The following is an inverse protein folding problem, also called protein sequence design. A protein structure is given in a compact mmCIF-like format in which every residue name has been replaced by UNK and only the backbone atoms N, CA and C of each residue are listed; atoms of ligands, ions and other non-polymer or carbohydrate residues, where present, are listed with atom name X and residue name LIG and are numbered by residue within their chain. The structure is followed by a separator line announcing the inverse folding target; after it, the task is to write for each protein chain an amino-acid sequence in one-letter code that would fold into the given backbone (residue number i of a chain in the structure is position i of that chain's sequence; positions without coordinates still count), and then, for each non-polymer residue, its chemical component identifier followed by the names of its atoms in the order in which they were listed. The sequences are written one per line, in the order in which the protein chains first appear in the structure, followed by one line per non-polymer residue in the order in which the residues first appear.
data_IF_330612659705
#
_entry.id   IF_330612659705
#
_cell.length_a   1.000
_cell.length_b   1.000
_cell.length_c   1.000
_cell.angle_alpha   90.00
_cell.angle_beta   90.00
_cell.angle_gamma   90.00
#
_symmetry.space_group_name_H-M   'P 1'
#
loop_
_entity.id
_entity.type
_entity.pdbx_description
1 polymer ?
#
# COMPACT_ATOMS: atom_id res chain seq x y z
N UNK A 1 16.17 7.87 -22.94
CA UNK A 1 16.01 8.47 -21.94
C UNK A 1 15.94 7.56 -20.87
N UNK A 2 17.14 8.06 -20.13
CA UNK A 2 18.03 7.89 -19.21
C UNK A 2 17.57 6.53 -18.03
N UNK A 3 17.98 5.78 -17.56
CA UNK A 3 17.41 4.80 -16.33
C UNK A 3 17.02 5.32 -15.31
N UNK A 4 16.00 5.32 -14.51
CA UNK A 4 15.60 5.74 -13.25
C UNK A 4 16.01 4.28 -12.23
N UNK A 5 17.26 4.66 -11.89
CA UNK A 5 17.77 4.35 -10.90
C UNK A 5 16.89 4.23 -9.80
N UNK A 6 16.19 3.42 -8.84
CA UNK A 6 15.71 3.60 -7.58
C UNK A 6 15.87 5.10 -6.91
N UNK A 7 14.63 6.25 -7.29
CA UNK A 7 15.16 7.79 -7.47
C UNK A 7 15.61 7.28 -6.08
N UNK A 8 16.82 8.61 -5.94
CA UNK A 8 16.97 9.34 -4.96
C UNK A 8 15.62 10.72 -4.99
N UNK A 9 14.62 9.61 -4.08
CA UNK A 9 13.58 10.87 -3.40
C UNK A 9 14.37 11.85 -2.89
N UNK A 10 13.75 12.81 -3.25
CA UNK A 10 14.67 13.97 -2.55
C UNK A 10 13.96 14.14 -1.12
N UNK A 11 15.09 15.08 -0.15
CA UNK A 11 14.67 14.88 1.06
C UNK A 11 13.50 15.90 1.48
N UNK A 12 12.78 15.11 2.66
CA UNK A 12 11.62 16.24 3.07
C UNK A 12 11.87 17.32 3.90
N UNK A 13 11.83 18.64 3.14
CA UNK A 13 11.96 19.88 3.70
C UNK A 13 11.88 20.29 4.98
N UNK A 14 12.10 20.70 5.70
CA UNK A 14 12.30 21.66 6.66
C UNK A 14 13.88 21.30 7.83
N UNK A 15 13.73 21.91 8.72
CA UNK A 15 14.95 21.69 9.92
C UNK A 15 14.51 20.38 9.92
N UNK A 16 16.23 19.71 10.40
CA UNK A 16 16.57 18.29 11.23
C UNK A 16 15.45 18.76 12.74
N UNK A 17 15.54 17.29 12.69
CA UNK A 17 14.78 17.31 14.34
C UNK A 17 15.92 17.50 15.60
N UNK A 18 15.90 18.63 16.13
CA UNK A 18 16.65 19.27 16.69
C UNK A 18 17.15 18.14 18.13
N UNK A 19 18.19 18.13 18.72
CA UNK A 19 18.68 17.12 20.00
C UNK A 19 17.39 17.57 21.30
N UNK A 20 17.07 18.60 21.61
CA UNK A 20 15.84 18.92 22.19
C UNK A 20 14.48 18.50 22.04
N UNK A 21 14.14 18.05 20.87
CA UNK A 21 13.21 17.30 20.75
C UNK A 21 13.30 15.89 20.23
N UNK A 22 14.29 15.37 19.94
CA UNK A 22 15.00 13.61 20.29
C UNK A 22 15.19 13.87 21.87
N UNK A 23 14.98 14.35 22.42
CA UNK A 23 15.19 14.22 24.28
C UNK A 23 13.90 14.19 24.49
N UNK A 24 12.92 14.91 24.20
CA UNK A 24 11.17 15.26 24.08
C UNK A 24 10.55 14.21 23.45
N UNK A 25 11.20 13.59 22.49
CA UNK A 25 10.73 12.40 21.87
C UNK A 25 10.99 10.88 22.66
N UNK A 26 11.96 11.00 22.77
CA UNK A 26 12.40 9.88 23.74
C UNK A 26 12.01 9.67 25.08
N UNK A 27 12.04 10.60 26.03
CA UNK A 27 11.17 11.05 27.21
C UNK A 27 9.17 10.46 27.03
N UNK A 28 8.77 10.97 25.57
CA UNK A 28 7.19 10.92 25.42
C UNK A 28 7.03 9.35 25.35
N UNK A 29 8.00 8.81 24.26
CA UNK A 29 8.14 7.04 23.96
C UNK A 29 8.56 6.07 25.09
N UNK A 30 9.07 6.69 25.81
CA UNK A 30 9.55 5.60 26.97
C UNK A 30 8.17 5.99 28.23
N UNK A 31 7.52 6.66 28.31
CA UNK A 31 6.35 7.02 29.38
C UNK A 31 4.84 6.36 28.38
N UNK A 32 4.79 6.80 27.08
CA UNK A 32 3.39 6.21 26.30
C UNK A 32 3.76 4.73 25.97
N UNK A 33 2.67 3.80 25.78
CA UNK A 33 2.47 2.84 25.27
C UNK A 33 1.58 2.83 23.83
N UNK A 34 2.78 2.31 22.97
CA UNK A 34 2.61 2.29 21.62
C UNK A 34 1.85 1.17 20.98
N UNK A 35 0.38 0.78 21.75
CA UNK A 35 -0.48 -0.71 21.92
C UNK A 35 -0.37 -0.71 20.37
N UNK A 36 -1.30 -0.15 19.10
CA UNK A 36 -1.79 -0.09 18.21
C UNK A 36 -0.09 -0.77 17.45
N UNK A 37 0.66 0.05 17.03
CA UNK A 37 1.77 -0.38 16.23
C UNK A 37 2.42 -1.11 16.65
N UNK A 38 2.85 -2.11 17.50
CA UNK A 38 3.43 -2.85 18.53
C UNK A 38 2.92 -4.06 18.18
N UNK A 39 1.47 -4.52 17.62
CA UNK A 39 1.03 -5.03 16.88
C UNK A 39 1.33 -5.25 15.22
N UNK A 40 2.00 -4.54 14.87
CA UNK A 40 2.54 -5.15 13.57
C UNK A 40 3.43 -5.96 13.71
N UNK A 41 3.27 -7.55 12.83
CA UNK A 41 4.19 -8.86 12.85
C UNK A 41 4.85 -9.36 11.59
N UNK A 42 4.35 -8.28 10.57
CA UNK A 42 4.40 -8.96 8.84
C UNK A 42 4.84 -7.68 7.85
N UNK A 43 5.72 -8.02 7.15
CA UNK A 43 6.22 -7.27 6.24
C UNK A 43 6.50 -7.51 4.33
N UNK A 44 5.65 -7.66 4.21
CA UNK A 44 5.62 -7.73 2.57
C UNK A 44 5.85 -6.51 1.90
N UNK A 45 6.83 -7.05 0.33
CA UNK A 45 6.94 -6.32 -0.69
C UNK A 45 6.68 -6.57 -1.83
N UNK A 46 6.09 -5.31 -2.33
CA UNK A 46 5.01 -5.62 -3.99
C UNK A 46 5.16 -4.49 -4.25
N UNK A 47 4.64 -4.29 -5.77
CA UNK A 47 4.69 -3.29 -6.75
C UNK A 47 3.32 -2.55 -6.52
N UNK A 48 2.93 -1.26 -6.71
CA UNK A 48 1.50 -1.16 -6.68
C UNK A 48 1.67 -0.11 -7.67
N UNK A 49 -0.17 0.05 -8.20
CA UNK A 49 0.07 0.81 -9.80
C UNK A 49 -1.19 1.92 -9.50
N UNK A 50 -1.02 3.20 -10.01
CA UNK A 50 -2.42 3.74 -9.81
C UNK A 50 -3.15 3.50 -10.59
N UNK A 51 -4.69 3.34 -9.99
CA UNK A 51 -5.82 2.71 -10.21
C UNK A 51 -6.39 3.46 -11.95
N UNK A 52 -6.07 4.94 -11.86
CA UNK A 52 -5.87 5.62 -13.12
C UNK A 52 -4.97 6.11 -14.32
N UNK A 53 -3.50 5.31 -13.64
CA UNK A 53 -2.69 5.18 -14.81
C UNK A 53 -1.70 3.67 -14.43
N UNK A 54 -2.06 2.41 -14.53
CA UNK A 54 -1.46 1.31 -14.39
C UNK A 54 0.16 1.50 -15.28
N UNK A 55 0.83 2.45 -16.03
CA UNK A 55 2.17 2.36 -16.07
C UNK A 55 2.98 2.80 -15.24
N UNK A 56 2.28 4.11 -14.02
CA UNK A 56 2.73 4.63 -13.07
C UNK A 56 3.02 3.24 -11.10
N UNK A 57 4.29 2.61 -11.58
CA UNK A 57 4.35 1.56 -10.46
C UNK A 57 5.43 1.72 -9.45
N UNK A 58 5.01 1.60 -8.46
CA UNK A 58 5.26 2.51 -7.20
C UNK A 58 5.72 0.68 -5.91
N UNK A 59 6.91 0.74 -5.53
CA UNK A 59 7.22 -0.29 -4.68
C UNK A 59 6.94 -0.08 -3.49
N UNK A 60 6.25 -0.91 -2.89
CA UNK A 60 5.29 -0.63 -1.24
C UNK A 60 5.39 -1.74 -0.52
N UNK A 61 6.14 -1.01 0.83
CA UNK A 61 6.60 -1.89 1.79
C UNK A 61 5.56 -1.99 2.77
N UNK A 62 4.39 -3.20 3.05
CA UNK A 62 3.49 -2.88 3.77
C UNK A 62 4.10 -3.93 4.97
N UNK A 63 3.45 -2.82 6.39
CA UNK A 63 3.91 -3.32 7.56
C UNK A 63 2.35 -3.35 8.04
N UNK A 64 1.97 -4.88 8.20
CA UNK A 64 0.68 -5.36 8.63
C UNK A 64 0.38 -5.64 10.11
N UNK A 65 -1.20 -5.94 10.12
CA UNK A 65 -1.34 -6.20 11.50
C UNK A 65 -2.69 -6.86 11.32
N UNK A 66 -2.79 -8.44 11.42
CA UNK A 66 -4.50 -8.62 12.28
C UNK A 66 -4.97 -8.31 12.68
N UNK A 67 -6.11 -8.14 12.26
CA UNK A 67 -6.85 -7.62 13.15
C UNK A 67 -7.92 -8.90 13.50
N UNK A 68 -8.01 -9.69 12.48
CA UNK A 68 -8.46 -10.89 13.16
C UNK A 68 -8.40 -11.89 12.16
N UNK A 69 -8.82 -13.50 11.81
CA UNK A 69 -8.23 -14.16 10.86
C UNK A 69 -8.77 -13.70 9.46
N UNK A 70 -9.20 -12.72 8.90
CA UNK A 70 -10.35 -12.27 7.47
C UNK A 70 -9.70 -11.06 7.42
N UNK A 71 -9.49 -10.29 8.01
CA UNK A 71 -9.27 -8.82 8.03
C UNK A 71 -7.78 -8.30 8.56
N UNK A 72 -7.05 -8.20 7.68
CA UNK A 72 -5.84 -7.31 8.29
C UNK A 72 -5.79 -5.80 7.85
N UNK A 73 -5.01 -4.63 8.54
CA UNK A 73 -4.71 -3.52 8.47
C UNK A 73 -3.35 -3.09 7.66
N UNK A 74 -2.78 -2.50 6.97
CA UNK A 74 -1.47 -2.04 6.97
C UNK A 74 -0.75 -0.79 6.56
N UNK A 75 0.22 -0.08 7.05
CA UNK A 75 0.73 0.77 7.05
C UNK A 75 1.62 0.85 5.81
N UNK A 76 1.98 1.48 5.31
CA UNK A 76 2.33 1.35 3.45
C UNK A 76 3.40 2.44 3.61
N UNK A 77 5.26 1.79 3.39
CA UNK A 77 6.17 3.20 2.57
C UNK A 77 6.75 2.94 1.64
N UNK A 78 7.31 3.56 1.27
CA UNK A 78 8.02 4.05 0.02
C UNK A 78 9.48 2.87 0.40
N UNK A 79 10.38 2.56 1.32
CA UNK A 79 11.24 1.71 1.55
C UNK A 79 11.48 1.32 2.85
N UNK A 80 11.95 -0.10 3.17
CA UNK A 80 11.92 -0.57 4.25
C UNK A 80 13.01 0.15 5.06
N UNK A 81 14.07 1.28 5.25
CA UNK A 81 14.40 1.68 6.11
C UNK A 81 14.41 2.39 6.58
N UNK A 82 14.69 2.98 7.72
CA UNK A 82 13.86 3.85 9.41
C UNK A 82 13.36 5.63 8.85
N UNK A 83 13.88 5.69 7.86
CA UNK A 83 13.92 7.10 6.95
C UNK A 83 12.67 7.04 6.48
N UNK A 84 12.05 5.92 6.06
CA UNK A 84 10.63 5.49 5.15
C UNK A 84 9.56 6.58 5.27
N UNK A 85 9.02 7.14 3.96
CA UNK A 85 7.91 7.94 4.14
C UNK A 85 6.68 6.99 4.58
N UNK A 86 5.78 7.07 5.33
CA UNK A 86 4.27 6.46 5.00
C UNK A 86 3.70 7.31 3.42
N UNK A 87 3.57 6.31 2.78
CA UNK A 87 2.90 6.58 1.69
C UNK A 87 1.61 6.31 1.75
N UNK A 88 0.90 5.19 2.45
CA UNK A 88 -0.23 4.85 2.48
C UNK A 88 -0.89 3.62 3.45
N UNK A 89 -2.09 3.07 3.14
CA UNK A 89 -2.70 2.27 3.89
C UNK A 89 -3.15 1.31 3.05
N UNK A 90 -3.62 0.07 3.24
CA UNK A 90 -4.44 -1.14 2.97
C UNK A 90 -5.06 -1.75 3.92
N UNK A 91 -6.48 -2.03 3.90
CA UNK A 91 -7.15 -3.17 3.99
C UNK A 91 -7.30 -3.87 3.28
N UNK A 92 -7.02 -5.24 3.64
CA UNK A 92 -6.90 -6.97 3.56
C UNK A 92 -8.19 -7.81 4.07
N UNK A 93 -9.01 -8.16 3.20
CA UNK A 93 -9.93 -8.88 3.01
C UNK A 93 -10.20 -10.29 2.80
N UNK A 94 -10.37 -11.38 3.16
CA UNK A 94 -10.69 -12.81 2.82
C UNK A 94 -11.56 -12.72 1.24
N UNK A 95 -11.19 -13.96 0.47
CA UNK A 95 -12.62 -13.84 -0.72
C UNK A 95 -14.14 -13.74 -0.03
N UNK A 96 -14.09 -14.38 1.04
CA UNK A 96 -15.90 -14.47 1.78
C UNK A 96 -16.28 -13.10 2.42
N UNK A 97 -15.32 -12.17 2.60
CA UNK A 97 -15.78 -11.36 3.29
C UNK A 97 -15.78 -9.91 1.82
N UNK A 98 -14.92 -9.98 0.82
CA UNK A 98 -14.98 -9.16 -0.33
C UNK A 98 -16.09 -9.55 -1.10
N UNK A 99 -16.93 -10.25 -0.93
CA UNK A 99 -17.71 -11.56 -1.93
C UNK A 99 -19.76 -10.83 -0.90
N UNK A 100 -19.47 -10.30 0.29
CA UNK A 100 -20.53 -9.44 0.71
C UNK A 100 -20.57 -8.16 0.44
N UNK A 101 -19.32 -8.08 0.29
CA UNK A 101 -19.65 -6.03 -0.27
C UNK A 101 -20.51 -5.50 -1.03
N UNK A 102 -20.88 -4.27 -1.09
CA UNK A 102 -21.84 -3.57 -1.94
C UNK A 102 -20.70 -3.70 -3.37
N UNK A 103 -21.42 -4.03 -4.43
CA UNK A 103 -21.17 -3.73 -5.69
C UNK A 103 -20.31 -2.58 -6.43
N UNK A 104 -20.79 -2.13 -5.53
CA UNK A 104 -20.17 -0.43 -5.84
C UNK A 104 -18.58 -0.21 -4.87
N UNK A 105 -18.55 -0.90 -4.28
CA UNK A 105 -17.59 -0.65 -3.30
C UNK A 105 -16.07 -1.49 -4.20
N UNK A 106 -16.29 -2.95 -4.38
CA UNK A 106 -15.60 -3.55 -5.27
C UNK A 106 -14.47 -3.52 -5.82
N UNK A 107 -15.15 -1.93 -7.16
CA UNK A 107 -13.72 -1.47 -7.74
C UNK A 107 -12.70 -0.89 -7.16
N UNK A 108 -12.90 -0.79 -5.80
CA UNK A 108 -11.55 -0.08 -4.87
C UNK A 108 -10.51 -0.87 -4.28
N UNK A 109 -11.22 -2.58 -4.82
CA UNK A 109 -10.26 -3.34 -4.26
C UNK A 109 -9.65 -4.23 -5.57
N UNK A 110 -8.47 -4.57 -5.04
CA UNK A 110 -7.31 -5.55 -6.01
C UNK A 110 -7.45 -7.23 -5.49
N UNK A 111 -7.40 -8.12 -6.33
CA UNK A 111 -7.03 -9.15 -5.64
C UNK A 111 -5.29 -9.71 -5.68
N UNK A 112 -5.07 -10.07 -4.58
CA UNK A 112 -3.68 -10.71 -4.70
C UNK A 112 -3.12 -11.47 -5.36
N UNK A 113 -4.51 -12.34 -5.68
CA UNK A 113 -3.51 -13.89 -5.87
C UNK A 113 -2.23 -13.93 -7.45
N UNK A 114 -2.43 -12.85 -8.35
CA UNK A 114 -1.31 -12.75 -9.41
C UNK A 114 -0.06 -12.22 -8.93
N UNK A 115 0.05 -11.19 -7.61
CA UNK A 115 0.87 -11.09 -7.08
C UNK A 115 1.42 -11.77 -6.15
N UNK A 116 0.78 -12.70 -5.63
CA UNK A 116 1.44 -13.86 -4.99
C UNK A 116 1.82 -14.95 -6.17
N UNK A 117 1.17 -15.31 -6.97
CA UNK A 117 1.72 -16.69 -7.55
C UNK A 117 2.45 -16.66 -8.49
N UNK A 118 2.85 -15.18 -9.00
CA UNK A 118 3.91 -14.70 -9.80
C UNK A 118 5.14 -14.51 -8.96
N UNK A 119 5.23 -14.46 -7.72
CA UNK A 119 6.47 -14.63 -7.11
C UNK A 119 7.08 -13.10 -6.85
N UNK A 120 6.19 -12.06 -7.78
CA UNK A 120 6.58 -10.66 -7.22
C UNK A 120 6.13 -10.34 -6.00
N UNK A 121 5.65 -10.84 -5.16
CA UNK A 121 4.95 -10.27 -3.67
C UNK A 121 5.86 -11.12 -2.98
N UNK A 122 6.44 -10.83 -1.94
CA UNK A 122 7.29 -12.01 -1.11
C UNK A 122 7.19 -11.02 0.46
N UNK A 123 7.84 -11.79 1.12
CA UNK A 123 8.41 -10.98 2.58
C UNK A 123 9.51 -10.87 2.85
N UNK A 124 10.51 -10.01 2.68
CA UNK A 124 11.87 -9.98 3.03
C UNK A 124 12.24 -10.37 4.29
N UNK A 125 13.46 -11.27 4.08
CA UNK A 125 13.95 -11.90 5.42
C UNK A 125 13.21 -13.00 5.76
N UNK A 126 12.58 -13.23 5.41
CA UNK A 126 11.66 -14.51 6.09
C UNK A 126 11.81 -16.08 5.19
N UNK A 127 12.49 -17.17 5.72
CA UNK A 127 12.63 -18.25 5.34
C UNK A 127 11.23 -18.78 3.97
N UNK A 128 11.30 -19.43 2.98
CA UNK A 128 10.11 -19.50 2.22
C UNK A 128 9.31 -20.42 2.35
N UNK A 129 10.11 -21.52 3.73
CA UNK A 129 8.87 -22.57 3.79
C UNK A 129 7.57 -21.91 4.77
N UNK A 130 7.75 -20.95 5.63
CA UNK A 130 7.41 -20.00 6.43
C UNK A 130 6.53 -19.44 5.62
N UNK A 131 7.53 -18.51 4.76
CA UNK A 131 6.68 -17.05 3.69
C UNK A 131 5.18 -17.76 3.69
N UNK A 132 5.72 -19.19 2.77
CA UNK A 132 4.37 -20.03 1.85
C UNK A 132 3.05 -20.13 2.41
N UNK A 133 2.87 -20.43 3.88
CA UNK A 133 1.76 -20.70 4.22
C UNK A 133 1.03 -19.28 4.76
N UNK A 134 1.61 -18.07 5.34
CA UNK A 134 1.17 -16.85 5.22
C UNK A 134 0.40 -16.51 3.47
N UNK A 135 1.03 -16.54 2.26
CA UNK A 135 1.19 -16.21 0.80
C UNK A 135 -0.13 -17.71 0.57
N UNK A 136 0.32 -18.57 0.94
CA UNK A 136 -1.43 -19.61 0.87
C UNK A 136 -2.57 -18.52 1.03
N UNK A 137 -2.61 -18.42 2.39
CA UNK A 137 -3.47 -17.68 2.70
C UNK A 137 -3.66 -15.97 1.79
N UNK A 138 -2.76 -15.37 1.75
CA UNK A 138 -2.49 -14.04 0.81
C UNK A 138 -3.47 -14.26 -0.63
N UNK A 139 -3.06 -15.36 -1.17
CA UNK A 139 -3.43 -15.44 -2.37
C UNK A 139 -5.21 -15.35 -2.60
N UNK A 140 -5.78 -15.67 -1.55
CA UNK A 140 -7.27 -15.77 -1.61
C UNK A 140 -7.70 -14.65 -0.82
N UNK A 141 -7.19 -13.22 -0.82
CA UNK A 141 -7.47 -12.28 -0.37
C UNK A 141 -7.76 -10.92 -1.89
N UNK A 142 -8.38 -10.23 -1.35
CA UNK A 142 -8.42 -9.25 -1.68
C UNK A 142 -7.86 -7.79 -1.06
N UNK A 143 -7.35 -6.77 -1.55
CA UNK A 143 -6.51 -5.53 -0.78
C UNK A 143 -7.55 -4.01 -1.22
N UNK A 144 -7.59 -3.17 -0.81
CA UNK A 144 -8.34 -1.64 -0.81
C UNK A 144 -6.99 -0.92 -0.22
N UNK A 145 -5.79 -0.80 -1.27
CA UNK A 145 -5.23 -0.28 -0.81
C UNK A 145 -5.05 1.66 -1.32
N UNK A 146 -4.50 2.48 -0.87
CA UNK A 146 -4.89 4.21 -0.75
C UNK A 146 -3.59 4.76 -0.28
N UNK A 147 -2.90 5.05 -1.67
CA UNK A 147 -1.60 6.21 -1.57
C UNK A 147 -2.07 7.40 -1.27
N UNK A 148 -1.53 8.27 -0.24
CA UNK A 148 -1.18 9.92 -0.02
C UNK A 148 -0.32 10.52 -0.64
N UNK A 149 1.17 9.85 -0.85
CA UNK A 149 1.97 10.46 -1.29
C UNK A 149 2.12 9.89 -2.89
N UNK A 150 2.48 10.58 -3.76
CA UNK A 150 3.22 10.16 -4.67
C UNK A 150 4.46 10.18 -5.34
N UNK A 151 5.20 9.66 -4.38
CA UNK A 151 6.90 9.64 -4.66
C UNK A 151 7.17 9.15 -5.81
N UNK A 152 6.75 8.61 -6.90
CA UNK A 152 7.36 8.78 -8.35
C UNK A 152 7.47 10.00 -8.59
N UNK A 153 6.49 11.05 -8.18
CA UNK A 153 6.78 11.99 -8.93
C UNK A 153 7.92 12.81 -8.38
N UNK A 154 8.21 12.63 -7.31
CA UNK A 154 9.42 13.25 -6.94
C UNK A 154 8.77 14.73 -6.18
N UNK A 155 7.52 14.89 -5.74
CA UNK A 155 7.20 15.62 -4.71
C UNK A 155 7.68 15.57 -3.52
N UNK A 156 8.11 16.78 -3.06
CA UNK A 156 9.04 16.71 -1.62
C UNK A 156 8.17 16.53 -0.34
N UNK A 157 6.63 16.81 -0.46
CA UNK A 157 5.80 16.42 0.24
C UNK A 157 4.55 15.56 -0.53
N UNK A 158 3.78 15.24 0.69
CA UNK A 158 2.53 14.46 0.12
C UNK A 158 1.75 15.09 -0.57
N UNK A 159 2.00 15.76 -1.54
CA UNK A 159 1.24 16.65 -2.52
C UNK A 159 -0.21 15.82 -3.33
N UNK A 160 -1.59 16.89 -3.93
CA UNK A 160 -2.71 16.42 -4.57
C UNK A 160 -3.91 15.25 -3.63
N UNK A 161 -4.44 14.79 -4.12
CA UNK A 161 -5.39 13.76 -3.97
C UNK A 161 -4.90 12.35 -3.41
N UNK A 162 -5.82 11.25 -2.61
CA UNK A 162 -5.07 9.90 -2.41
C UNK A 162 -5.97 9.38 -3.62
N UNK A 163 -5.30 8.55 -3.74
CA UNK A 163 -4.71 7.59 -4.94
C UNK A 163 -5.52 6.40 -4.33
N UNK A 164 -6.50 5.79 -5.48
CA UNK A 164 -6.67 3.84 -5.23
C UNK A 164 -5.73 3.00 -5.93
N UNK A 165 -4.48 2.19 -5.08
CA UNK A 165 -4.03 1.44 -5.69
C UNK A 165 -4.37 0.30 -6.14
N UNK A 166 -4.17 -0.10 -7.61
CA UNK A 166 -4.07 -1.78 -8.08
C UNK A 166 -3.14 -2.18 -8.02
N UNK A 167 -3.16 -3.84 -8.40
CA UNK A 167 -1.94 -4.84 -8.07
C UNK A 167 -2.25 -5.37 -9.52
N UNK A 168 -0.32 -5.67 -9.85
CA UNK A 168 -0.60 -7.17 -10.68
C UNK A 168 -1.49 -8.00 -10.96
N UNK A 169 -2.09 -7.75 -12.07
CA UNK A 169 -2.67 -8.71 -12.54
C UNK A 169 -2.44 -10.08 -13.88
N UNK A 170 -1.50 -9.63 -14.46
CA UNK A 170 -1.01 -10.94 -15.51
C UNK A 170 0.47 -10.13 -16.10
N UNK A 171 0.92 -11.40 -16.65
CA UNK A 171 2.59 -11.04 -17.27
C UNK A 171 2.55 -9.90 -18.33
N UNK A 172 3.70 -9.17 -17.85
CA UNK A 172 3.89 -7.97 -18.51
C UNK A 172 3.46 -6.64 -18.42
N UNK A 173 3.04 -6.47 -17.31
CA UNK A 173 2.52 -5.58 -16.54
C UNK A 173 3.62 -4.25 -15.79
N UNK A 174 4.71 -5.29 -15.17
CA UNK A 174 6.17 -5.14 -14.28
C UNK A 174 6.86 -4.56 -15.16
N UNK A 175 7.57 -3.74 -14.83
CA UNK A 175 8.87 -3.00 -15.93
C UNK A 175 9.87 -4.01 -15.65
N UNK A 176 10.61 -4.25 -16.50
CA UNK A 176 11.99 -5.58 -16.29
C UNK A 176 13.24 -4.99 -15.84
N UNK A 177 12.88 -3.44 -15.42
CA UNK A 177 14.09 -2.98 -14.76
C UNK A 177 13.99 -2.99 -13.59
N UNK A 178 12.29 -2.34 -12.75
CA UNK A 178 11.85 -2.76 -11.42
C UNK A 178 12.34 -3.84 -10.87
N UNK A 179 11.75 -5.18 -11.52
CA UNK A 179 12.05 -6.55 -11.38
C UNK A 179 13.12 -6.79 -11.11
N UNK A 180 14.35 -6.49 -11.93
CA UNK A 180 15.29 -6.67 -12.08
C UNK A 180 16.21 -6.28 -10.46
N UNK A 181 15.78 -4.98 -10.21
CA UNK A 181 16.28 -3.72 -9.33
C UNK A 181 16.15 -4.75 -8.15
N UNK A 182 14.74 -5.38 -7.89
CA UNK A 182 13.96 -5.58 -6.28
C UNK A 182 14.76 -6.99 -6.22
N UNK A 183 14.70 -8.01 -7.57
CA UNK A 183 15.33 -8.99 -7.65
C UNK A 183 17.14 -9.13 -6.55
N UNK A 184 17.33 -8.12 -7.31
CA UNK A 184 19.19 -8.25 -7.17
C UNK A 184 19.27 -7.65 -5.95
N UNK A 185 18.13 -6.55 -5.37
CA UNK A 185 18.42 -6.10 -3.73
C UNK A 185 17.87 -7.07 -2.26
N UNK A 186 17.10 -8.07 -2.82
CA UNK A 186 16.61 -8.92 -2.00
C UNK A 186 17.19 -10.27 -1.99
N UNK A 187 18.06 -10.60 -2.80
CA UNK A 187 18.27 -11.62 -3.41
C UNK A 187 17.47 -12.95 -3.90
N UNK A 188 16.36 -11.80 -4.21
CA UNK A 188 14.92 -13.18 -4.92
C UNK A 188 14.76 -13.21 -6.41
N UNK A 189 14.25 -14.72 -6.78
CA UNK A 189 14.06 -14.76 -8.14
C UNK A 189 12.65 -14.88 -8.34
N UNK A 190 12.04 -13.77 -8.83
CA UNK A 190 10.31 -13.99 -8.98
C UNK A 190 9.87 -15.17 -10.23
N UNK A 191 10.70 -15.46 -11.03
CA UNK A 191 10.51 -17.15 -11.58
C UNK A 191 10.54 -18.43 -11.03
N UNK A 192 11.56 -17.84 -10.15
CA UNK A 192 11.75 -19.33 -9.18
C UNK A 192 10.98 -19.12 -7.85
N UNK A 193 10.12 -18.35 -7.25
CA UNK A 193 9.39 -18.22 -6.27
C UNK A 193 7.86 -18.31 -7.50
N UNK A 194 7.56 -18.11 -8.60
CA UNK A 194 6.98 -18.42 -9.21
C UNK A 194 6.31 -19.93 -9.50
N UNK A 195 7.49 -20.41 -9.66
CA UNK A 195 7.62 -22.30 -10.10
C UNK A 195 7.58 -23.16 -8.51
N UNK A 196 8.14 -22.23 -7.28
CA UNK A 196 7.78 -22.78 -6.49
C UNK A 196 6.21 -22.53 -6.13
N UNK A 197 5.50 -21.79 -6.30
CA UNK A 197 4.14 -21.44 -5.59
C UNK A 197 3.46 -21.70 -6.70
N UNK A 198 3.25 -22.40 -8.18
CA UNK A 198 2.91 -23.47 -9.07
C UNK A 198 1.67 -24.06 -8.51
N UNK A 199 2.13 -24.62 -7.38
CA UNK A 199 0.90 -25.62 -6.67
C UNK A 199 -0.02 -24.75 -5.79
N UNK A 200 0.10 -23.60 -6.03
CA UNK A 200 -0.78 -22.48 -4.99
C UNK A 200 -2.05 -22.35 -5.21
N UNK A 201 -3.84 -22.53 -4.54
CA UNK A 201 -4.63 -22.10 -5.02
C UNK A 201 -4.74 -20.98 -5.04
N UNK A 202 -5.54 -19.97 -5.66
CA UNK A 202 -6.08 -18.81 -5.19
C UNK A 202 -7.48 -18.85 -5.15
N UNK A 203 -8.07 -17.52 -5.71
CA UNK A 203 -9.56 -17.60 -5.05
C UNK A 203 -10.86 -18.08 -5.71
N UNK A 204 -11.32 -18.91 -4.58
CA UNK A 204 -12.25 -20.51 -4.89
C UNK A 204 -13.22 -19.83 -6.15
N UNK A 205 -13.34 -18.39 -6.40
CA UNK A 205 -14.42 -18.39 -6.98
C UNK A 205 -13.94 -17.49 -8.24
N UNK A 206 -12.88 -17.51 -8.42
CA UNK A 206 -11.75 -16.64 -9.63
C UNK A 206 -11.76 -14.93 -9.01
N UNK A 207 -11.24 -14.61 -9.88
CA UNK A 207 -10.96 -13.03 -9.52
C UNK A 207 -12.62 -12.33 -10.32
N UNK A 208 -12.85 -12.16 -9.14
CA UNK A 208 -14.58 -11.23 -9.09
C UNK A 208 -14.17 -10.15 -10.34
N UNK A 209 -15.33 -9.95 -11.62
CA UNK A 209 -14.76 -9.03 -12.38
C UNK A 209 -15.15 -7.36 -12.29
N UNK A 210 -15.55 -7.26 -11.01
CA UNK A 210 -16.11 -5.93 -10.21
C UNK A 210 -14.41 -5.36 -9.66
N UNK A 211 -13.48 -6.29 -9.04
CA UNK A 211 -12.32 -5.96 -8.57
C UNK A 211 -11.41 -5.50 -9.46
N UNK A 212 -10.02 -5.22 -9.21
CA UNK A 212 -9.43 -4.22 -10.03
C UNK A 212 -9.45 -3.28 -10.46
N UNK A 213 -10.37 -1.97 -10.74
CA UNK A 213 -11.20 -1.42 -11.18
C UNK A 213 -11.82 -1.41 -11.98
N UNK A 214 -12.88 -2.30 -12.13
CA UNK A 214 -13.62 -3.64 -13.04
C UNK A 214 -12.42 -3.24 -14.30
N UNK A 215 -11.63 -3.38 -14.52
CA UNK A 215 -10.92 -3.18 -16.01
C UNK A 215 -10.39 -2.07 -16.40
N UNK A 216 -11.29 -0.94 -15.88
CA UNK A 216 -11.04 0.25 -16.87
C UNK A 216 -9.94 1.36 -16.17
N UNK A 217 -10.31 1.94 -15.04
CA UNK A 217 -9.82 2.45 -13.70
C UNK A 217 -10.51 3.28 -13.11
N UNK A 218 -9.53 3.89 -12.01
CA UNK A 218 -10.43 4.88 -11.11
C UNK A 218 -9.36 6.18 -10.30
N UNK A 219 -10.27 7.30 -11.20
CA UNK A 219 -9.95 8.53 -10.51
C UNK A 219 -10.34 9.29 -9.24
N UNK A 220 -9.65 9.58 -8.37
CA UNK A 220 -10.39 10.73 -7.29
C UNK A 220 -10.70 11.76 -7.51
N UNK A 221 -11.82 12.62 -7.09
CA UNK A 221 -12.27 14.00 -7.58
C UNK A 221 -12.27 14.89 -6.72
N UNK A 222 -12.07 15.54 -6.59
CA UNK A 222 -12.34 16.47 -5.47
C UNK A 222 -13.69 17.36 -5.82
N UNK A 223 -14.48 17.49 -4.82
CA UNK A 223 -15.90 18.53 -5.48
C UNK A 223 -16.07 18.73 -3.86
N UNK A 224 -16.46 20.25 -4.24
CA UNK A 224 -17.22 20.99 -3.09
C UNK A 224 -18.60 20.79 -2.88
N UNK A 225 -19.26 20.49 -1.73
CA UNK A 225 -20.20 20.07 -1.22
C UNK A 225 -20.66 21.20 0.04
N UNK A 226 -22.00 21.40 0.05
CA UNK A 226 -22.29 22.13 0.98
C UNK A 226 -22.39 21.34 2.49
N UNK A 227 -21.52 22.04 3.53
CA UNK A 227 -21.48 21.61 4.69
C UNK A 227 -22.68 21.00 5.46
N UNK A 228 -23.02 20.06 5.93
CA UNK A 228 -24.48 20.16 7.05
C UNK A 228 -24.07 21.40 8.11
N UNK A 229 -24.52 22.18 8.81
CA UNK A 229 -24.30 22.33 10.10
C UNK A 229 -24.23 21.26 11.02
N UNK A 230 -23.34 21.54 11.89
CA UNK A 230 -24.04 20.47 13.34
C UNK A 230 -24.58 21.48 13.65
N UNK A 231 -26.18 21.07 14.62
CA UNK A 231 -26.97 21.45 15.16
C UNK A 231 -26.56 21.88 16.06
N UNK A 232 -25.31 22.77 16.15
CA UNK A 232 -24.86 23.67 17.52
C UNK A 232 -25.41 25.12 16.56
N UNK A 233 -25.62 26.56 17.59
CA UNK A 233 -25.91 27.68 16.95
C UNK A 233 -24.18 28.12 16.39
N UNK A 234 -24.29 28.32 15.38
CA UNK A 234 -23.25 28.88 14.42
C UNK A 234 -22.74 30.08 15.32
N UNK A 235 -21.33 29.73 15.40
CA UNK A 235 -20.41 31.03 16.06
C UNK A 235 -20.08 32.17 14.87
N UNK A 236 -20.64 33.04 14.33
CA UNK A 236 -20.07 34.28 13.83
C UNK A 236 -19.31 32.90 12.46
N UNK A 237 -19.37 33.39 10.76
CA UNK A 237 -18.75 32.42 9.95
C UNK A 237 -17.30 33.52 9.71
N UNK A 238 -16.28 32.56 10.65
CA UNK A 238 -14.68 33.43 10.17
C UNK A 238 -14.85 34.01 8.72
N UNK A 239 -14.51 35.37 9.21
CA UNK A 239 -14.13 35.89 7.34
C UNK A 239 -13.18 35.26 7.02
N UNK A 240 -13.51 34.49 5.25
CA UNK A 240 -12.61 33.78 4.72
C UNK A 240 -11.80 35.43 3.67
N UNK A 241 -11.67 36.29 4.66
CA UNK A 241 -10.10 37.01 4.07
C UNK A 241 -9.20 36.13 3.95
N UNK A 242 -8.43 35.44 2.77
CA UNK A 242 -7.43 35.28 2.50
C UNK A 242 -6.42 36.21 1.90
N UNK A 243 -5.40 36.78 2.77
CA UNK A 243 -4.31 37.35 2.29
C UNK A 243 -3.13 36.49 1.17
#
# INVERSE_FOLDING_TARGET
MEPVHASVLPDVPGEKTKISTSIVDTASSTMQTFGPPKKIHQHLCVFHLYADDMTRQVEAHHYCCHLNEEMRQCLIYDRPEADARLIGVEYIITEDLFLTLPDSEKPLWHSHEYEVKSGVLFMPGVPGTVERQDLDKMAKTYGKAIHFWQVDKGDELPLGLPHVMMALTRDGQLYPNLARDMETRYGVTFEKERMNRSNMEGLAHGIHPKANAAGIGLKTVLREIECKPSGLPSLEPVPRDLV
#
